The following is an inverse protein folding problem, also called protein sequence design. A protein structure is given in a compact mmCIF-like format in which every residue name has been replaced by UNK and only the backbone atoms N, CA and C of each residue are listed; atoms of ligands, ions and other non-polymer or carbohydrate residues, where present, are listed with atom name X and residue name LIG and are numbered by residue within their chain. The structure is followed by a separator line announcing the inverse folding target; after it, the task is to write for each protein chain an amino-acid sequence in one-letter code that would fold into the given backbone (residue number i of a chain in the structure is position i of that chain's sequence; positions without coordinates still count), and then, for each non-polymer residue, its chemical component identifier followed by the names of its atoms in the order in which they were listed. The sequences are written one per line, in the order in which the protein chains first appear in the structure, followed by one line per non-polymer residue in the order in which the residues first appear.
data_IF_582219216094
#
_entry.id   IF_582219216094
#
_cell.length_a   1.000
_cell.length_b   1.000
_cell.length_c   1.000
_cell.angle_alpha   90.00
_cell.angle_beta   90.00
_cell.angle_gamma   90.00
#
_symmetry.space_group_name_H-M   'P 1'
#
loop_
_entity.id
_entity.type
_entity.pdbx_description
1 polymer ?
2 non-polymer ?
3 water ?
#
# COMPACT_ATOMS: atom_id res chain seq x y z
N UNK A 1 22.08 -0.92 -1.92
CA UNK A 1 20.95 -1.76 -1.54
C UNK A 1 21.05 -3.13 -2.21
N UNK A 2 20.42 -4.14 -1.59
CA UNK A 2 20.60 -5.53 -2.05
C UNK A 2 19.91 -5.78 -3.38
N UNK A 3 20.25 -6.90 -3.99
CA UNK A 3 19.66 -7.25 -5.26
C UNK A 3 18.21 -7.70 -5.09
N UNK A 4 17.89 -8.27 -3.94
CA UNK A 4 16.54 -8.73 -3.63
C UNK A 4 16.13 -8.14 -2.29
N UNK A 5 14.90 -7.68 -2.23
CA UNK A 5 14.29 -7.28 -0.97
C UNK A 5 12.94 -7.94 -0.92
N UNK A 6 12.60 -8.55 0.21
CA UNK A 6 11.26 -9.12 0.37
C UNK A 6 10.89 -8.92 1.82
N UNK A 7 10.06 -7.91 2.09
CA UNK A 7 9.67 -7.61 3.46
C UNK A 7 8.81 -8.70 4.09
N UNK A 8 8.24 -9.59 3.27
CA UNK A 8 7.49 -10.69 3.84
C UNK A 8 8.43 -11.64 4.58
N UNK A 9 9.65 -11.81 4.07
CA UNK A 9 10.59 -12.71 4.72
C UNK A 9 11.15 -12.14 6.02
N UNK A 10 11.12 -10.82 6.19
CA UNK A 10 11.51 -10.23 7.46
C UNK A 10 10.31 -10.02 8.38
N UNK A 11 9.21 -10.73 8.11
CA UNK A 11 8.06 -10.72 8.99
C UNK A 11 7.37 -9.38 9.11
N UNK A 12 7.48 -8.53 8.08
CA UNK A 12 6.97 -7.16 8.14
C UNK A 12 5.71 -6.98 7.30
N UNK A 13 5.11 -8.06 6.82
CA UNK A 13 3.91 -7.97 5.99
C UNK A 13 2.84 -8.89 6.56
N UNK A 14 1.65 -8.35 6.73
CA UNK A 14 0.53 -9.10 7.25
C UNK A 14 -0.17 -9.83 6.12
N UNK A 15 -1.10 -10.73 6.42
CA UNK A 15 -1.78 -11.46 5.35
C UNK A 15 -2.46 -10.54 4.37
N UNK A 16 -2.61 -11.06 3.15
CA UNK A 16 -3.22 -10.29 2.07
C UNK A 16 -4.68 -10.09 2.39
N UNK A 17 -5.17 -8.88 2.15
CA UNK A 17 -6.55 -8.55 2.38
C UNK A 17 -7.30 -8.44 1.08
N UNK A 18 -8.62 -8.38 1.20
CA UNK A 18 -9.50 -8.16 0.07
C UNK A 18 -10.31 -6.92 0.40
N UNK A 19 -10.13 -5.88 -0.41
CA UNK A 19 -10.86 -4.65 -0.17
C UNK A 19 -12.33 -4.76 -0.55
N UNK A 20 -12.71 -5.79 -1.32
CA UNK A 20 -14.10 -5.91 -1.69
C UNK A 20 -14.47 -4.86 -2.73
N UNK A 21 -15.76 -4.52 -2.78
CA UNK A 21 -16.20 -3.62 -3.85
C UNK A 21 -15.84 -2.17 -3.56
N UNK A 22 -15.53 -1.86 -2.31
CA UNK A 22 -15.20 -0.51 -1.89
C UNK A 22 -13.88 -0.04 -2.50
N UNK A 23 -13.86 1.20 -3.02
CA UNK A 23 -12.65 1.75 -3.58
C UNK A 23 -11.75 2.26 -2.47
N UNK A 24 -11.29 1.34 -1.63
CA UNK A 24 -10.52 1.68 -0.43
C UNK A 24 -9.06 1.31 -0.57
N UNK A 25 -8.60 1.06 -1.79
CA UNK A 25 -7.21 0.67 -2.03
C UNK A 25 -6.24 1.63 -1.38
N UNK A 26 -6.54 2.93 -1.45
CA UNK A 26 -5.67 3.93 -0.83
C UNK A 26 -5.49 3.65 0.66
N UNK A 27 -6.55 3.19 1.34
CA UNK A 27 -6.41 2.89 2.76
C UNK A 27 -5.67 1.59 2.98
N UNK A 28 -5.95 0.57 2.17
CA UNK A 28 -5.23 -0.69 2.28
C UNK A 28 -3.75 -0.47 2.02
N UNK A 29 -3.43 0.32 0.98
CA UNK A 29 -2.06 0.64 0.65
C UNK A 29 -1.36 1.32 1.82
N UNK A 30 -2.00 2.36 2.38
CA UNK A 30 -1.39 3.07 3.50
C UNK A 30 -1.14 2.13 4.67
N UNK A 31 -2.11 1.26 4.97
CA UNK A 31 -1.97 0.39 6.13
C UNK A 31 -0.80 -0.56 5.97
N UNK A 32 -0.58 -1.09 4.76
CA UNK A 32 0.57 -1.97 4.58
C UNK A 32 1.85 -1.26 4.99
N UNK A 33 1.99 0.00 4.60
CA UNK A 33 3.21 0.71 4.96
C UNK A 33 3.28 0.97 6.45
N UNK A 34 2.12 1.20 7.10
CA UNK A 34 2.13 1.36 8.54
C UNK A 34 2.48 0.05 9.24
N UNK A 35 1.85 -1.06 8.81
CA UNK A 35 2.22 -2.34 9.39
C UNK A 35 3.71 -2.62 9.22
N UNK A 36 4.25 -2.32 8.04
CA UNK A 36 5.65 -2.56 7.81
C UNK A 36 6.54 -1.72 8.71
N UNK A 37 6.33 -0.41 8.73
CA UNK A 37 7.24 0.45 9.48
C UNK A 37 7.12 0.21 10.99
N UNK A 38 5.95 -0.15 11.50
CA UNK A 38 5.86 -0.47 12.93
C UNK A 38 6.65 -1.72 13.26
N UNK A 39 6.57 -2.74 12.40
CA UNK A 39 7.36 -3.94 12.65
C UNK A 39 8.84 -3.64 12.57
N UNK A 40 9.24 -2.83 11.58
CA UNK A 40 10.65 -2.51 11.38
C UNK A 40 11.20 -1.78 12.61
N UNK A 41 10.44 -0.80 13.12
CA UNK A 41 10.92 -0.02 14.26
C UNK A 41 10.76 -0.73 15.59
N UNK A 42 9.65 -1.44 15.81
CA UNK A 42 9.35 -1.97 17.13
C UNK A 42 9.50 -3.48 17.23
N UNK A 43 9.62 -4.18 16.10
CA UNK A 43 9.73 -5.63 16.13
C UNK A 43 8.42 -6.37 16.18
N UNK A 44 7.30 -5.67 16.36
CA UNK A 44 5.99 -6.29 16.44
C UNK A 44 5.27 -6.10 15.12
N UNK A 45 4.76 -7.19 14.57
CA UNK A 45 3.88 -7.15 13.41
C UNK A 45 2.44 -7.14 13.89
N UNK A 46 1.73 -6.04 13.64
CA UNK A 46 0.32 -5.93 13.98
C UNK A 46 -0.45 -5.56 12.72
N UNK A 47 -1.75 -5.81 12.75
CA UNK A 47 -2.61 -5.37 11.66
C UNK A 47 -3.30 -4.10 12.11
N UNK A 48 -3.38 -3.14 11.21
CA UNK A 48 -4.01 -1.87 11.53
C UNK A 48 -5.24 -1.68 10.66
N UNK A 49 -6.03 -0.68 11.01
CA UNK A 49 -7.39 -0.55 10.51
C UNK A 49 -7.42 0.24 9.21
N UNK A 50 -7.69 -0.46 8.10
CA UNK A 50 -8.06 0.25 6.88
C UNK A 50 -9.37 1.00 7.06
N UNK A 51 -10.28 0.42 7.84
CA UNK A 51 -11.60 1.00 8.02
C UNK A 51 -11.50 2.37 8.67
N UNK A 52 -10.60 2.51 9.62
CA UNK A 52 -10.43 3.78 10.29
C UNK A 52 -10.03 4.88 9.31
N UNK A 53 -9.13 4.56 8.39
CA UNK A 53 -8.73 5.58 7.41
C UNK A 53 -9.88 5.88 6.48
N UNK A 54 -10.58 4.82 6.07
CA UNK A 54 -11.73 4.95 5.22
C UNK A 54 -12.75 5.90 5.83
N UNK A 55 -13.04 5.71 7.13
CA UNK A 55 -14.03 6.52 7.82
C UNK A 55 -13.53 7.91 8.17
N UNK A 56 -12.24 8.03 8.47
CA UNK A 56 -11.74 9.22 9.16
C UNK A 56 -10.93 10.16 8.29
N UNK A 57 -10.46 9.74 7.12
CA UNK A 57 -9.62 10.65 6.33
C UNK A 57 -10.58 11.51 5.52
N UNK A 58 -10.78 12.75 5.97
CA UNK A 58 -11.72 13.66 5.34
C UNK A 58 -11.22 14.23 4.01
N UNK A 59 -9.94 14.07 3.68
CA UNK A 59 -9.47 14.46 2.36
C UNK A 59 -9.76 13.41 1.29
N UNK A 60 -9.98 12.17 1.69
CA UNK A 60 -10.32 11.13 0.75
C UNK A 60 -11.84 10.99 0.67
N UNK A 61 -12.29 10.15 -0.24
CA UNK A 61 -13.70 10.03 -0.56
C UNK A 61 -14.22 8.62 -0.28
N UNK A 62 -13.76 8.04 0.83
CA UNK A 62 -14.35 6.80 1.29
C UNK A 62 -14.15 5.72 0.27
N UNK A 63 -15.23 5.02 -0.04
CA UNK A 63 -15.17 3.95 -1.02
C UNK A 63 -15.10 4.48 -2.45
N UNK A 64 -15.16 5.78 -2.65
CA UNK A 64 -15.05 6.32 -4.00
C UNK A 64 -13.61 6.60 -4.37
N UNK A 65 -12.68 6.29 -3.48
CA UNK A 65 -11.28 6.53 -3.74
C UNK A 65 -10.71 7.53 -2.77
N UNK A 66 -9.40 7.66 -2.83
CA UNK A 66 -8.74 8.55 -1.91
C UNK A 66 -7.26 8.56 -2.15
N UNK A 67 -6.56 9.13 -1.18
CA UNK A 67 -5.15 9.44 -1.34
C UNK A 67 -4.36 8.68 -0.30
N UNK A 68 -3.44 7.81 -0.70
CA UNK A 68 -2.54 7.20 0.27
C UNK A 68 -1.80 8.21 1.13
N UNK A 69 -1.38 9.33 0.54
CA UNK A 69 -0.62 10.31 1.30
C UNK A 69 -1.49 10.98 2.36
N UNK A 70 -2.77 11.22 2.08
CA UNK A 70 -3.62 11.82 3.12
C UNK A 70 -3.89 10.84 4.25
N UNK A 71 -4.11 9.56 3.93
CA UNK A 71 -4.27 8.55 4.97
C UNK A 71 -3.01 8.47 5.82
N UNK A 72 -1.85 8.55 5.17
CA UNK A 72 -0.60 8.48 5.91
C UNK A 72 -0.44 9.69 6.81
N UNK A 73 -0.87 10.86 6.33
CA UNK A 73 -0.81 12.05 7.16
C UNK A 73 -1.72 11.92 8.38
N UNK A 74 -2.90 11.34 8.18
CA UNK A 74 -3.82 11.12 9.29
C UNK A 74 -3.19 10.30 10.40
N UNK A 75 -2.45 9.24 10.03
CA UNK A 75 -1.83 8.38 11.03
C UNK A 75 -0.67 9.11 11.72
N UNK A 76 -0.03 10.03 11.01
CA UNK A 76 1.05 10.82 11.60
C UNK A 76 0.48 11.90 12.52
N UNK A 77 -0.67 12.46 12.13
CA UNK A 77 -1.29 13.51 12.92
C UNK A 77 -1.99 12.95 14.15
N UNK A 78 -2.73 11.85 13.99
CA UNK A 78 -3.53 11.29 15.07
C UNK A 78 -2.99 9.93 15.50
N UNK A 79 -3.08 8.93 14.65
CA UNK A 79 -2.69 7.58 14.97
C UNK A 79 -3.64 6.63 14.27
N UNK A 80 -3.51 5.35 14.58
CA UNK A 80 -4.37 4.33 13.97
C UNK A 80 -4.61 3.25 15.00
N UNK A 81 -5.74 2.58 14.88
CA UNK A 81 -6.14 1.52 15.79
C UNK A 81 -5.81 0.17 15.17
N UNK A 82 -5.76 -0.85 16.03
CA UNK A 82 -5.66 -2.22 15.57
C UNK A 82 -6.83 -2.56 14.68
N UNK A 83 -6.57 -3.44 13.70
CA UNK A 83 -7.64 -3.91 12.85
C UNK A 83 -8.72 -4.63 13.65
N UNK A 84 -8.33 -5.45 14.62
CA UNK A 84 -9.31 -6.15 15.47
C UNK A 84 -10.27 -5.18 16.14
N UNK A 85 -9.75 -4.04 16.57
CA UNK A 85 -10.55 -3.05 17.30
C UNK A 85 -11.49 -2.33 16.35
N UNK A 86 -11.06 -2.17 15.11
CA UNK A 86 -11.74 -1.33 14.13
C UNK A 86 -11.74 -2.10 12.83
N UNK A 87 -12.54 -3.17 12.77
CA UNK A 87 -12.43 -4.09 11.63
C UNK A 87 -13.00 -3.51 10.36
N UNK A 88 -12.59 -4.12 9.27
CA UNK A 88 -12.99 -3.70 7.95
C UNK A 88 -14.43 -4.11 7.69
N UNK A 89 -15.20 -3.16 7.20
CA UNK A 89 -16.60 -3.33 6.92
C UNK A 89 -16.92 -3.15 5.44
N UNK A 90 -16.00 -2.57 4.67
CA UNK A 90 -16.21 -2.48 3.24
C UNK A 90 -17.15 -1.38 2.85
N UNK A 91 -17.48 -0.50 3.79
CA UNK A 91 -18.36 0.62 3.54
C UNK A 91 -17.86 1.75 4.43
N UNK A 92 -17.94 2.97 3.92
CA UNK A 92 -17.57 4.12 4.74
C UNK A 92 -18.67 4.37 5.76
N UNK A 93 -18.30 4.47 7.02
CA UNK A 93 -19.21 4.86 8.07
C UNK A 93 -18.63 6.11 8.70
N UNK A 94 -19.17 6.50 9.83
CA UNK A 94 -18.61 7.67 10.48
C UNK A 94 -17.31 7.29 11.18
N UNK A 95 -16.50 8.31 11.46
CA UNK A 95 -15.21 8.08 12.09
C UNK A 95 -15.40 7.71 13.55
N UNK A 96 -14.94 6.52 13.94
CA UNK A 96 -15.18 5.98 15.28
C UNK A 96 -13.91 5.85 16.12
N UNK A 97 -12.86 6.57 15.74
CA UNK A 97 -11.60 6.47 16.47
C UNK A 97 -11.79 6.76 17.95
N UNK A 98 -12.57 7.78 18.29
CA UNK A 98 -12.67 8.19 19.69
C UNK A 98 -13.48 7.21 20.52
N UNK A 99 -14.37 6.43 19.88
CA UNK A 99 -15.13 5.40 20.57
C UNK A 99 -14.32 4.15 20.86
N UNK A 100 -13.15 4.01 20.23
CA UNK A 100 -12.36 2.78 20.29
C UNK A 100 -11.09 2.93 21.10
N UNK A 101 -11.04 3.93 21.97
CA UNK A 101 -9.96 4.05 22.93
C UNK A 101 -8.70 4.61 22.31
N UNK A 102 -7.58 4.44 23.03
CA UNK A 102 -6.31 5.01 22.56
C UNK A 102 -5.89 4.39 21.24
N UNK A 103 -5.22 5.20 20.42
CA UNK A 103 -4.63 4.68 19.20
C UNK A 103 -3.60 3.61 19.55
N UNK A 104 -3.46 2.63 18.66
CA UNK A 104 -2.47 1.58 18.86
C UNK A 104 -1.09 2.00 18.40
N UNK A 105 -1.02 2.86 17.39
CA UNK A 105 0.25 3.23 16.78
C UNK A 105 0.12 4.63 16.19
N UNK A 106 1.25 5.32 16.13
CA UNK A 106 1.31 6.64 15.51
C UNK A 106 2.60 6.71 14.73
N UNK A 107 2.58 7.42 13.63
CA UNK A 107 3.78 7.67 12.87
C UNK A 107 4.19 9.13 13.04
N UNK A 108 5.32 9.49 12.44
CA UNK A 108 5.87 10.82 12.63
C UNK A 108 5.81 11.68 11.39
N UNK A 109 5.39 11.14 10.26
CA UNK A 109 5.26 11.94 9.06
C UNK A 109 5.11 11.08 7.83
N UNK A 110 5.14 11.76 6.68
CA UNK A 110 4.93 11.13 5.39
C UNK A 110 5.97 11.71 4.45
N UNK A 111 6.65 10.87 3.69
CA UNK A 111 7.56 11.35 2.65
C UNK A 111 7.09 10.88 1.28
N UNK A 112 7.34 11.71 0.29
CA UNK A 112 7.12 11.31 -1.09
C UNK A 112 8.43 10.84 -1.66
N UNK A 113 8.38 9.72 -2.39
CA UNK A 113 9.50 9.29 -3.21
C UNK A 113 9.56 10.21 -4.43
N UNK A 114 10.76 10.66 -4.79
CA UNK A 114 10.93 11.39 -6.03
C UNK A 114 10.24 10.62 -7.17
N UNK A 115 9.28 11.24 -7.86
CA UNK A 115 8.52 10.50 -8.86
C UNK A 115 9.34 10.21 -10.10
N UNK A 116 8.88 9.23 -10.86
CA UNK A 116 9.43 8.93 -12.18
C UNK A 116 10.90 8.54 -12.11
N UNK A 117 11.28 7.91 -10.99
CA UNK A 117 12.68 7.58 -10.73
C UNK A 117 12.69 6.18 -10.14
N UNK A 118 13.04 5.19 -10.96
CA UNK A 118 13.03 3.82 -10.48
C UNK A 118 13.99 3.64 -9.33
N UNK A 119 15.19 4.20 -9.44
CA UNK A 119 16.17 4.02 -8.39
C UNK A 119 15.71 4.58 -7.05
N UNK A 120 15.03 5.73 -7.09
CA UNK A 120 14.56 6.33 -5.84
C UNK A 120 13.51 5.44 -5.19
N UNK A 121 12.64 4.84 -5.99
CA UNK A 121 11.66 3.92 -5.43
C UNK A 121 12.31 2.68 -4.84
N UNK A 122 13.29 2.09 -5.54
CA UNK A 122 13.93 0.90 -5.02
C UNK A 122 14.65 1.19 -3.72
N UNK A 123 15.30 2.35 -3.65
CA UNK A 123 15.96 2.72 -2.41
C UNK A 123 14.95 2.77 -1.27
N UNK A 124 13.77 3.31 -1.54
CA UNK A 124 12.76 3.42 -0.48
C UNK A 124 12.28 2.04 -0.04
N UNK A 125 12.00 1.16 -1.01
CA UNK A 125 11.55 -0.20 -0.71
C UNK A 125 12.59 -0.96 0.10
N UNK A 126 13.87 -0.70 -0.15
CA UNK A 126 14.90 -1.39 0.60
C UNK A 126 14.84 -1.01 2.07
N UNK A 127 14.24 0.15 2.38
CA UNK A 127 14.10 0.63 3.74
C UNK A 127 12.80 0.20 4.40
N UNK A 128 11.73 0.09 3.62
CA UNK A 128 10.42 -0.16 4.19
C UNK A 128 9.41 -0.31 3.07
N UNK A 129 8.27 -0.95 3.33
CA UNK A 129 7.21 -0.97 2.32
C UNK A 129 6.76 0.44 1.96
N UNK A 130 6.43 0.62 0.69
CA UNK A 130 6.11 1.93 0.15
C UNK A 130 4.73 1.84 -0.51
N UNK A 131 3.93 2.89 -0.34
CA UNK A 131 2.68 3.00 -1.06
C UNK A 131 2.95 3.48 -2.47
N UNK A 132 2.42 2.76 -3.46
CA UNK A 132 2.65 3.13 -4.85
C UNK A 132 1.34 3.02 -5.58
N UNK A 133 1.24 3.69 -6.72
CA UNK A 133 0.01 3.62 -7.49
C UNK A 133 0.34 3.02 -8.86
N UNK A 134 -0.68 2.45 -9.48
CA UNK A 134 -0.51 1.91 -10.81
C UNK A 134 -1.86 1.93 -11.49
N UNK A 135 -1.84 1.67 -12.80
CA UNK A 135 -3.06 1.51 -13.57
C UNK A 135 -3.47 0.05 -13.45
N UNK A 136 -4.61 -0.18 -12.81
CA UNK A 136 -5.11 -1.54 -12.64
C UNK A 136 -6.37 -1.79 -13.46
N UNK A 137 -6.86 -0.78 -14.18
CA UNK A 137 -8.11 -0.94 -14.91
C UNK A 137 -7.97 -1.93 -16.06
N UNK A 138 -6.78 -2.10 -16.59
CA UNK A 138 -6.61 -2.96 -17.75
C UNK A 138 -6.92 -4.41 -17.41
N UNK A 139 -7.53 -5.08 -18.38
CA UNK A 139 -7.90 -6.48 -18.21
C UNK A 139 -6.67 -7.36 -17.96
N UNK A 140 -5.52 -7.02 -18.54
CA UNK A 140 -4.33 -7.83 -18.31
C UNK A 140 -3.90 -7.81 -16.86
N UNK A 141 -3.96 -6.64 -16.23
CA UNK A 141 -3.68 -6.56 -14.80
C UNK A 141 -4.72 -7.34 -14.00
N UNK A 142 -5.99 -7.16 -14.34
CA UNK A 142 -7.02 -7.78 -13.53
C UNK A 142 -6.96 -9.30 -13.61
N UNK A 143 -6.61 -9.84 -14.77
CA UNK A 143 -6.52 -11.28 -14.98
C UNK A 143 -5.15 -11.84 -14.63
N UNK A 144 -4.27 -11.03 -14.06
CA UNK A 144 -2.94 -11.51 -13.73
C UNK A 144 -2.99 -12.70 -12.79
N UNK A 145 -2.33 -13.79 -13.17
CA UNK A 145 -2.27 -14.95 -12.29
C UNK A 145 -0.85 -15.31 -11.88
N UNK A 146 0.15 -14.62 -12.38
CA UNK A 146 1.50 -14.92 -11.95
C UNK A 146 2.49 -14.55 -13.04
N UNK A 147 3.75 -14.60 -12.67
CA UNK A 147 4.81 -14.23 -13.56
C UNK A 147 5.24 -12.80 -13.30
N UNK A 148 6.23 -12.37 -14.06
CA UNK A 148 6.64 -10.98 -14.01
C UNK A 148 5.75 -10.22 -14.99
N UNK A 149 4.97 -9.28 -14.46
CA UNK A 149 3.97 -8.59 -15.27
C UNK A 149 4.61 -7.44 -16.03
N UNK A 150 4.45 -7.44 -17.35
CA UNK A 150 4.99 -6.39 -18.22
C UNK A 150 3.89 -5.54 -18.80
N UNK A 151 2.65 -5.80 -18.46
CA UNK A 151 1.56 -5.18 -19.14
C UNK A 151 0.90 -6.17 -20.09
N UNK A 152 0.20 -5.66 -21.09
CA UNK A 152 0.06 -4.22 -21.40
C UNK A 152 -0.73 -3.46 -20.35
N UNK A 153 -0.34 -2.21 -20.20
CA UNK A 153 -1.03 -1.25 -19.37
C UNK A 153 -0.55 0.14 -19.77
N UNK A 154 -1.40 1.12 -19.55
CA UNK A 154 -1.01 2.51 -19.71
C UNK A 154 -0.54 3.07 -18.39
N UNK A 155 -0.52 4.39 -18.32
CA UNK A 155 -0.07 5.08 -17.12
C UNK A 155 -1.20 5.84 -16.42
N UNK A 156 -2.45 5.50 -16.74
CA UNK A 156 -3.60 6.14 -16.08
C UNK A 156 -3.81 5.50 -14.71
N UNK A 157 -3.00 5.94 -13.76
CA UNK A 157 -2.97 5.27 -12.46
C UNK A 157 -4.31 5.43 -11.77
N UNK A 158 -4.76 4.35 -11.14
CA UNK A 158 -6.11 4.34 -10.58
C UNK A 158 -6.20 3.46 -9.34
N UNK A 159 -5.08 2.93 -8.87
CA UNK A 159 -5.12 1.86 -7.87
C UNK A 159 -3.89 1.95 -7.02
N UNK A 160 -4.08 2.12 -5.72
CA UNK A 160 -2.99 2.20 -4.76
C UNK A 160 -2.70 0.80 -4.25
N UNK A 161 -1.43 0.45 -4.23
CA UNK A 161 -1.01 -0.84 -3.70
C UNK A 161 0.22 -0.54 -2.85
N UNK A 162 0.95 -1.57 -2.45
CA UNK A 162 2.12 -1.37 -1.63
C UNK A 162 3.26 -2.20 -2.19
N UNK A 163 4.41 -1.57 -2.37
CA UNK A 163 5.60 -2.26 -2.84
C UNK A 163 6.30 -2.81 -1.62
N UNK A 164 6.45 -4.13 -1.56
CA UNK A 164 7.02 -4.76 -0.38
C UNK A 164 8.32 -5.48 -0.71
N UNK A 165 8.87 -5.23 -1.90
CA UNK A 165 10.10 -5.89 -2.27
C UNK A 165 10.40 -5.62 -3.73
N UNK A 166 11.51 -6.18 -4.17
CA UNK A 166 11.93 -6.07 -5.55
C UNK A 166 13.00 -7.10 -5.81
N UNK A 167 13.28 -7.29 -7.08
CA UNK A 167 14.35 -8.15 -7.52
C UNK A 167 15.01 -7.49 -8.70
N UNK A 168 15.93 -8.20 -9.33
CA UNK A 168 16.63 -7.63 -10.48
C UNK A 168 15.71 -7.14 -11.58
N UNK A 169 14.55 -7.78 -11.73
CA UNK A 169 13.69 -7.55 -12.88
C UNK A 169 12.24 -7.30 -12.48
N UNK A 170 11.98 -6.95 -11.22
CA UNK A 170 10.62 -6.72 -10.82
C UNK A 170 10.56 -5.93 -9.53
N UNK A 171 9.41 -5.33 -9.31
CA UNK A 171 9.04 -4.79 -8.01
C UNK A 171 7.90 -5.66 -7.49
N UNK A 172 8.00 -6.07 -6.22
CA UNK A 172 7.02 -6.97 -5.63
C UNK A 172 5.93 -6.16 -4.96
N UNK A 173 4.68 -6.43 -5.32
CA UNK A 173 3.56 -5.58 -4.94
C UNK A 173 2.55 -6.42 -4.18
N UNK A 174 2.13 -5.93 -3.04
CA UNK A 174 1.03 -6.50 -2.28
C UNK A 174 -0.24 -5.83 -2.76
N UNK A 175 -1.12 -6.60 -3.37
CA UNK A 175 -2.41 -6.06 -3.77
C UNK A 175 -3.43 -6.34 -2.67
N UNK A 176 -4.60 -5.76 -2.81
CA UNK A 176 -5.67 -5.88 -1.83
C UNK A 176 -6.89 -6.52 -2.46
N UNK A 177 -6.66 -7.48 -3.34
CA UNK A 177 -7.73 -8.17 -4.03
C UNK A 177 -7.87 -9.60 -3.57
N UNK A 178 -7.36 -9.93 -2.38
CA UNK A 178 -7.50 -11.25 -1.81
C UNK A 178 -6.41 -12.19 -2.26
N UNK A 179 -6.37 -13.36 -1.63
CA UNK A 179 -5.27 -14.28 -1.90
C UNK A 179 -5.46 -15.04 -3.19
N UNK A 180 -6.65 -15.00 -3.79
CA UNK A 180 -6.88 -15.69 -5.04
C UNK A 180 -6.36 -14.98 -6.26
N UNK A 181 -6.02 -13.72 -6.13
CA UNK A 181 -5.53 -12.96 -7.26
C UNK A 181 -4.01 -13.01 -7.35
N UNK A 182 -3.50 -13.08 -8.57
CA UNK A 182 -2.06 -13.00 -8.77
C UNK A 182 -1.33 -14.12 -8.07
N UNK A 183 -0.16 -13.78 -7.51
CA UNK A 183 0.67 -14.77 -6.82
C UNK A 183 0.34 -14.73 -5.33
N UNK A 184 -0.73 -15.45 -4.99
CA UNK A 184 -1.24 -15.47 -3.62
C UNK A 184 -1.55 -14.06 -3.12
N UNK A 185 -1.96 -13.18 -4.03
CA UNK A 185 -2.31 -11.82 -3.68
C UNK A 185 -1.28 -10.79 -4.05
N UNK A 186 -0.11 -11.21 -4.54
CA UNK A 186 0.99 -10.34 -4.89
C UNK A 186 1.13 -10.31 -6.40
N UNK A 187 1.80 -9.28 -6.89
CA UNK A 187 2.19 -9.21 -8.29
C UNK A 187 3.63 -8.75 -8.34
N UNK A 188 4.40 -9.34 -9.24
CA UNK A 188 5.73 -8.85 -9.56
C UNK A 188 5.63 -8.08 -10.87
N UNK A 189 5.91 -6.80 -10.81
CA UNK A 189 5.82 -5.93 -11.98
C UNK A 189 7.22 -5.64 -12.48
N UNK A 190 7.39 -5.76 -13.79
CA UNK A 190 8.72 -5.62 -14.37
C UNK A 190 9.27 -4.23 -14.08
N UNK A 191 10.57 -4.17 -13.78
CA UNK A 191 11.25 -2.89 -13.63
C UNK A 191 12.40 -2.83 -14.62
N UNK A 192 13.04 -1.68 -14.69
CA UNK A 192 14.25 -1.57 -15.48
C UNK A 192 14.01 -1.51 -16.98
N UNK A 193 12.86 -1.02 -17.41
CA UNK A 193 12.55 -0.90 -18.81
C UNK A 193 12.91 0.47 -19.39
N UNK A 194 13.40 1.39 -18.56
CA UNK A 194 13.71 2.73 -19.01
C UNK A 194 12.50 3.62 -19.17
N UNK A 195 11.29 3.08 -19.00
CA UNK A 195 10.06 3.86 -18.98
C UNK A 195 10.02 4.66 -17.69
N UNK A 196 10.14 5.99 -17.82
CA UNK A 196 10.19 6.87 -16.66
C UNK A 196 8.92 6.77 -15.82
N UNK A 197 7.79 6.47 -16.44
CA UNK A 197 6.56 6.34 -15.67
C UNK A 197 6.51 5.04 -14.89
N UNK A 198 7.37 4.09 -15.21
CA UNK A 198 7.25 2.75 -14.71
C UNK A 198 6.17 1.98 -15.43
N UNK A 199 6.28 0.66 -15.38
CA UNK A 199 5.25 -0.17 -15.96
C UNK A 199 3.94 0.11 -15.25
N UNK A 200 2.88 0.35 -16.04
CA UNK A 200 1.55 0.69 -15.54
C UNK A 200 1.59 1.94 -14.66
N UNK A 201 2.54 2.83 -14.90
CA UNK A 201 2.58 4.09 -14.18
C UNK A 201 3.10 3.94 -12.77
N UNK A 202 3.81 2.86 -12.47
CA UNK A 202 4.19 2.51 -11.11
C UNK A 202 5.03 3.58 -10.43
N UNK A 203 5.68 4.48 -11.18
CA UNK A 203 6.51 5.48 -10.53
C UNK A 203 5.82 6.82 -10.41
N UNK A 204 4.49 6.87 -10.55
CA UNK A 204 3.79 8.15 -10.59
C UNK A 204 3.80 8.81 -9.22
N UNK A 205 3.48 8.07 -8.15
CA UNK A 205 3.15 8.74 -6.90
C UNK A 205 3.35 7.75 -5.76
N UNK A 206 4.46 7.88 -5.04
CA UNK A 206 4.83 6.90 -4.04
C UNK A 206 5.16 7.59 -2.74
N UNK A 207 4.64 7.05 -1.64
CA UNK A 207 4.74 7.66 -0.32
C UNK A 207 5.01 6.60 0.71
N UNK A 208 5.69 6.99 1.78
CA UNK A 208 5.93 6.07 2.87
C UNK A 208 5.85 6.82 4.18
N UNK A 209 5.45 6.14 5.25
CA UNK A 209 5.43 6.77 6.57
C UNK A 209 6.83 6.82 7.15
N UNK A 210 7.05 7.84 7.94
CA UNK A 210 8.28 8.02 8.71
C UNK A 210 7.91 7.73 10.16
N UNK A 211 8.73 6.95 10.83
CA UNK A 211 8.55 6.66 12.25
C UNK A 211 9.91 6.70 12.91
N UNK A 212 10.08 7.63 13.84
CA UNK A 212 11.33 7.78 14.58
C UNK A 212 11.46 6.70 15.64
X LIG B 1 -10.38 3.71 -6.47
X LIG B 1 -8.42 2.49 -5.74
X LIG B 1 -9.40 3.62 -5.47
X LIG B 1 -8.64 4.94 -5.37
X LIG B 1 -8.47 5.49 -4.30
X LIG B 1 -8.16 5.45 -6.52
X LIG B 1 -7.44 6.68 -6.52
X LIG B 1 -8.42 7.79 -6.90
X LIG B 1 -9.07 7.73 -7.93
X LIG B 1 -8.53 8.79 -6.01
X LIG B 1 -9.44 9.88 -6.22
X LIG B 1 -8.72 11.19 -6.00
X LIG B 1 -8.42 12.01 -7.26
X LIG B 1 -8.15 11.12 -8.47
X LIG B 1 -9.49 13.06 -7.58
X LIG B 1 -9.09 1.13 -5.48
X LIG B 1 -8.99 0.26 -6.37
X LIG B 1 -9.70 1.01 -4.41
X LIG B 1 -6.33 6.67 -7.56
X LIG B 1 -4.94 6.37 -7.00
X LIG B 1 -3.93 7.17 -7.82
X LIG B 1 -4.80 6.68 -5.51
#
# INVERSE_FOLDING_TARGET
IPEYVDWRQKGAVTPVKNQGSCGSCWAFSAVVTIEGIIKIRTGNLNEYSEQELLDCDRRSYGCNGGYPWSALQLVAQYGIHYRNTYPYEGVQRYCRSREKGPYAAKTDGVRQVQPYNEGALLYSIANQPVSVVLEAAGKDFQLYRGGIFVGPCGNKVDHAVAAVGYGPNYILIKNSWGTGWGENGYIRIKRGTGNSYGVCGLYTSSFYPVKN
E6C O1 C2 C3 C4 O5 N6 C7 C8 O9 N10 C11 C12 C13 C14 C15 C16 O17 O18 C19 C20 C21 C22
#
